data_IF_914439375962
#
_entry.id   IF_914439375962
#
_cell.length_a   1.000
_cell.length_b   1.000
_cell.length_c   1.000
_cell.angle_alpha   90.00
_cell.angle_beta   90.00
_cell.angle_gamma   90.00
#
_symmetry.space_group_name_H-M   'P 1'
#
loop_
_entity.id
_entity.type
_entity.pdbx_description
1 polymer ?
#
# COMPACT_ATOMS: atom_id res chain seq x y z
N UNK A 1 -7.01 13.04 -8.64
CA UNK A 1 -5.77 12.08 -8.89
C UNK A 1 -6.58 10.82 -8.66
N UNK A 2 -5.80 9.82 -9.21
CA UNK A 2 -6.30 8.12 -9.14
C UNK A 2 -4.96 7.72 -8.09
N UNK A 3 -5.69 7.20 -6.48
CA UNK A 3 -5.14 6.80 -5.87
C UNK A 3 -5.14 5.06 -5.24
N UNK A 4 -3.87 4.47 -5.40
CA UNK A 4 -4.09 2.99 -4.64
C UNK A 4 -3.43 3.09 -3.43
N UNK A 5 -4.16 2.13 -2.43
CA UNK A 5 -3.94 1.95 -1.12
C UNK A 5 -3.58 0.19 -1.34
N UNK A 6 -2.33 -0.83 -1.03
CA UNK A 6 -1.98 -1.65 -0.42
C UNK A 6 -1.93 -2.12 0.48
N UNK A 7 -2.82 -2.68 0.82
CA UNK A 7 -2.93 -2.81 2.51
C UNK A 7 -3.67 -4.38 3.15
N UNK A 8 -3.09 -4.67 3.71
CA UNK A 8 -4.12 -5.68 4.84
C UNK A 8 -5.93 -4.82 4.74
N UNK A 9 -6.81 -5.77 4.85
CA UNK A 9 -8.44 -5.01 4.89
C UNK A 9 -9.30 -5.98 5.32
N UNK A 10 -8.85 -6.05 6.83
CA UNK A 10 -10.39 -6.84 7.74
C UNK A 10 -9.64 -5.86 8.98
N UNK A 11 -10.45 -6.26 10.05
CA UNK A 11 -10.57 -5.69 11.61
C UNK A 11 -9.13 -5.98 11.87
N UNK A 12 -8.36 -5.24 11.74
CA UNK A 12 -7.18 -5.22 12.56
C UNK A 12 -6.34 -3.80 12.41
N UNK A 13 -5.30 -3.45 13.26
CA UNK A 13 -4.68 -1.55 13.40
C UNK A 13 -4.31 -1.15 11.86
N UNK A 14 -3.84 -2.00 11.60
CA UNK A 14 -3.11 -1.46 10.19
C UNK A 14 -4.15 -1.10 8.99
N UNK A 15 -4.92 -2.53 8.84
CA UNK A 15 -6.32 -2.01 8.01
C UNK A 15 -7.35 -0.87 8.58
N UNK A 16 -7.36 -0.67 9.73
CA UNK A 16 -8.04 0.87 10.09
C UNK A 16 -7.07 2.36 9.73
N UNK A 17 -5.85 2.08 9.89
CA UNK A 17 -5.11 3.27 9.49
C UNK A 17 -5.38 3.24 8.06
N UNK A 18 -5.20 2.54 7.07
CA UNK A 18 -5.30 2.41 5.72
C UNK A 18 -6.79 3.08 5.61
N UNK A 19 -7.93 2.49 6.28
CA UNK A 19 -9.05 3.03 5.85
C UNK A 19 -9.50 4.55 6.44
N UNK A 20 -8.55 5.17 7.33
CA UNK A 20 -8.67 6.56 7.52
C UNK A 20 -8.04 6.94 6.35
N UNK A 21 -7.15 6.76 5.79
CA UNK A 21 -6.38 7.34 4.48
C UNK A 21 -7.02 7.60 3.43
N UNK A 22 -7.83 5.95 3.16
CA UNK A 22 -9.00 6.33 2.36
C UNK A 22 -9.93 7.45 2.42
N UNK A 23 -10.39 7.33 3.29
CA UNK A 23 -11.76 8.35 3.90
C UNK A 23 -11.72 9.62 3.60
N UNK A 24 -9.57 10.10 4.23
CA UNK A 24 -9.32 11.48 4.07
C UNK A 24 -8.72 11.79 2.41
N UNK A 25 -8.16 10.90 1.62
CA UNK A 25 -7.93 11.07 0.25
C UNK A 25 -9.39 11.01 -0.35
N UNK A 26 -10.17 10.33 -0.16
CA UNK A 26 -11.40 10.08 -1.01
C UNK A 26 -12.38 11.58 -0.83
N UNK A 27 -12.21 12.24 -0.16
CA UNK A 27 -12.56 13.95 -0.17
C UNK A 27 -11.91 14.70 -1.06
N UNK A 28 -11.19 14.28 -1.95
CA UNK A 28 -10.47 14.73 -3.27
C UNK A 28 -10.03 13.55 -4.31
N UNK A 29 -9.86 12.62 -4.17
CA UNK A 29 -9.42 11.96 -5.25
C UNK A 29 -10.22 10.59 -5.32
N UNK A 30 -10.24 9.71 -6.32
CA UNK A 30 -10.55 8.72 -6.28
C UNK A 30 -9.37 7.82 -5.21
N UNK A 31 -10.11 6.78 -4.85
CA UNK A 31 -8.87 5.90 -4.15
C UNK A 31 -9.59 4.62 -4.21
N UNK A 32 -8.44 3.29 -4.59
CA UNK A 32 -8.83 2.21 -5.00
C UNK A 32 -7.81 1.23 -3.96
N UNK A 33 -8.42 0.39 -3.64
CA UNK A 33 -7.79 -0.57 -2.54
C UNK A 33 -7.51 -1.84 -3.06
N UNK A 34 -6.51 -2.06 -2.78
CA UNK A 34 -6.01 -3.34 -3.36
C UNK A 34 -5.46 -4.61 -2.06
N UNK A 35 -6.49 -5.38 -1.99
CA UNK A 35 -6.01 -6.08 -0.63
C UNK A 35 -4.64 -7.34 -1.07
N UNK A 36 -3.57 -7.65 0.08
CA UNK A 36 -2.55 -8.44 -0.45
C UNK A 36 -3.89 -10.06 -0.43
N UNK A 37 -2.67 -10.84 -1.18
CA UNK A 37 -3.40 -12.45 -1.26
C UNK A 37 -3.23 -12.64 0.23
N UNK A 38 -4.12 -13.75 0.53
CA UNK A 38 -4.25 -14.61 1.03
C UNK A 38 -4.68 -13.91 2.85
N UNK A 39 -5.21 -12.52 2.80
CA UNK A 39 -6.26 -11.87 3.56
C UNK A 39 -7.55 -11.59 3.35
N UNK A 40 -8.05 -12.41 2.56
CA UNK A 40 -9.42 -12.32 2.29
C UNK A 40 -10.57 -12.74 3.56
N UNK A 41 -10.13 -12.31 4.64
CA UNK A 41 -11.14 -12.62 6.13
C UNK A 41 -12.75 -11.84 5.72
N UNK A 42 -12.58 -10.45 5.21
CA UNK A 42 -13.51 -9.29 5.13
C UNK A 42 -14.24 -9.31 4.17
N UNK A 43 -14.04 -10.36 3.07
CA UNK A 43 -14.97 -10.82 1.68
C UNK A 43 -16.06 -11.24 1.98
N UNK A 44 -16.95 -9.70 1.64
CA UNK A 44 -18.41 -9.92 1.49
C UNK A 44 -18.90 -9.14 2.42
N UNK A 45 -17.88 -8.58 3.59
CA UNK A 45 -18.47 -7.96 4.60
C UNK A 45 -18.71 -6.49 4.25
N UNK A 46 -20.38 -6.25 4.41
CA UNK A 46 -20.31 -4.75 3.93
C UNK A 46 -19.78 -3.84 4.38
N UNK A 47 -18.92 -4.07 5.85
CA UNK A 47 -17.88 -2.94 5.91
C UNK A 47 -16.94 -2.53 5.04
N UNK A 48 -16.42 -3.74 5.13
CA UNK A 48 -15.22 -3.67 4.25
C UNK A 48 -14.59 -4.19 2.68
N UNK A 49 -16.09 -5.00 2.19
CA UNK A 49 -16.10 -5.11 0.78
C UNK A 49 -16.73 -4.23 -0.35
N UNK A 50 -16.22 -2.96 -0.29
CA UNK A 50 -16.53 -2.07 -0.70
C UNK A 50 -16.48 -1.60 -2.26
N UNK A 51 -17.61 -0.75 -3.26
CA UNK A 51 -16.97 -0.89 -4.97
C UNK A 51 -15.39 -1.02 -5.20
N UNK A 52 -15.06 0.30 -4.31
CA UNK A 52 -13.37 0.35 -4.69
C UNK A 52 -12.62 -1.06 -4.14
N UNK A 53 -12.71 -1.76 -3.80
CA UNK A 53 -11.67 -2.73 -3.21
C UNK A 53 -11.89 -3.65 -4.01
N UNK A 54 -10.37 -4.47 -4.22
CA UNK A 54 -9.97 -5.21 -4.89
C UNK A 54 -9.07 -6.62 -4.20
N UNK A 55 -9.86 -7.85 -4.35
CA UNK A 55 -9.65 -8.80 -3.26
C UNK A 55 -8.27 -9.49 -4.08
N UNK A 56 -7.15 -9.50 -3.81
CA UNK A 56 -6.10 -10.25 -5.13
C UNK A 56 -6.10 -11.78 -4.55
N UNK A 57 -5.56 -12.80 -5.38
CA UNK A 57 -5.75 -13.80 -5.56
C UNK A 57 -4.58 -14.18 -5.14
N UNK A 58 -3.30 -13.79 -4.66
CA UNK A 58 -2.44 -14.41 -4.21
C UNK A 58 -2.62 -15.53 -2.84
N UNK A 59 -1.55 -16.45 -2.81
CA UNK A 59 -1.59 -17.32 -2.24
C UNK A 59 -1.40 -16.75 -0.79
N UNK A 60 -0.13 -15.95 -0.51
CA UNK A 60 0.84 -15.10 0.70
C UNK A 60 0.03 -13.71 0.83
N UNK A 61 0.46 -13.13 2.20
CA UNK A 61 -0.10 -11.78 2.71
C UNK A 61 1.12 -10.82 1.94
N UNK A 62 2.21 -11.31 1.82
CA UNK A 62 3.69 -10.91 1.23
C UNK A 62 3.88 -10.24 -0.41
N UNK A 63 3.09 -11.41 -0.98
CA UNK A 63 3.75 -11.71 -2.42
C UNK A 63 2.49 -11.18 -2.83
N UNK A 64 2.73 -10.42 -3.89
CA UNK A 64 1.67 -9.92 -5.14
C UNK A 64 2.54 -10.26 -6.61
N UNK A 65 1.05 -10.75 -7.11
CA UNK A 65 1.42 -11.22 -8.90
C UNK A 65 1.42 -10.02 -9.36
N UNK A 66 2.47 -9.87 -10.35
CA UNK A 66 3.23 -8.98 -11.40
C UNK A 66 1.92 -8.03 -11.89
N UNK A 67 1.28 -9.37 -12.87
CA UNK A 67 0.22 -9.21 -13.67
C UNK A 67 -0.98 -9.10 -13.16
N UNK A 68 -1.48 -9.19 -12.27
CA UNK A 68 -3.01 -9.14 -11.69
C UNK A 68 -2.59 -7.69 -10.99
N UNK A 69 -1.26 -7.47 -10.69
CA UNK A 69 -1.57 -5.75 -9.81
C UNK A 69 -1.11 -5.02 -11.01
N UNK A 70 -0.30 -5.09 -12.03
CA UNK A 70 -0.51 -4.47 -13.86
C UNK A 70 -1.44 -3.99 -14.13
N UNK A 71 -2.72 -5.34 -13.68
CA UNK A 71 -4.00 -4.79 -14.60
C UNK A 71 -4.82 -4.28 -13.59
N UNK A 72 -4.58 -4.41 -11.94
CA UNK A 72 -5.79 -3.57 -11.19
C UNK A 72 -5.18 -1.82 -11.58
N UNK A 73 -3.70 -1.84 -11.63
CA UNK A 73 -3.09 -0.35 -11.70
C UNK A 73 -4.57 0.17 -13.23
N UNK A 74 -4.06 -0.63 -14.12
CA UNK A 74 -4.67 -0.05 -15.48
C UNK A 74 -5.75 0.16 -15.71
N UNK A 75 -6.31 -0.92 -15.28
CA UNK A 75 -8.00 -0.66 -15.43
C UNK A 75 -8.56 0.14 -13.71
N UNK A 76 -8.04 0.86 -13.50
CA UNK A 76 -8.02 2.37 -12.22
C UNK A 76 -7.63 2.85 -12.77
N UNK A 77 -6.36 3.17 -13.98
CA UNK A 77 -5.46 4.79 -13.89
C UNK A 77 -5.06 4.87 -12.68
N UNK A 78 -4.45 4.21 -12.29
CA UNK A 78 -3.68 4.83 -10.66
C UNK A 78 -2.57 5.23 -11.19
N UNK A 79 -2.43 6.84 -10.34
CA UNK A 79 -0.61 7.17 -10.73
C UNK A 79 0.04 7.28 -9.19
N UNK A 80 -0.44 6.85 -8.23
CA UNK A 80 0.15 6.95 -6.70
C UNK A 80 -0.37 6.13 -6.19
N UNK A 81 0.29 5.13 -5.49
CA UNK A 81 0.09 4.36 -4.28
C UNK A 81 0.64 4.17 -3.41
N UNK A 82 -0.01 4.05 -2.10
CA UNK A 82 0.34 4.26 -1.08
C UNK A 82 0.49 2.64 -0.18
N UNK A 83 1.81 2.03 0.03
CA UNK A 83 1.63 0.93 0.69
C UNK A 83 1.48 0.84 2.29
N UNK A 84 0.67 0.21 2.62
CA UNK A 84 0.60 -0.39 4.04
C UNK A 84 1.44 -1.32 4.41
N UNK A 85 2.24 -1.64 5.45
CA UNK A 85 3.30 -2.43 6.19
C UNK A 85 3.62 -3.87 5.05
N UNK A 86 4.22 -2.82 3.73
CA UNK A 86 4.44 -3.80 3.04
C UNK A 86 6.56 -4.27 2.98
N UNK A 87 6.39 -5.59 2.97
CA UNK A 87 7.50 -6.51 3.48
C UNK A 87 7.88 -6.88 1.74
N UNK A 88 7.05 -7.25 0.86
CA UNK A 88 7.76 -7.49 -0.42
C UNK A 88 7.44 -6.24 -1.29
N UNK A 89 9.42 -6.17 -1.17
CA UNK A 89 9.54 -5.09 -1.87
C UNK A 89 9.79 -5.00 -3.66
N UNK A 90 9.67 -6.13 -4.41
CA UNK A 90 9.93 -6.30 -5.80
C UNK A 90 8.20 -5.63 -6.59
N UNK A 91 7.39 -5.47 -5.79
CA UNK A 91 6.12 -4.30 -6.69
C UNK A 91 7.14 -2.78 -6.44
N UNK A 92 7.49 -2.18 -5.97
CA UNK A 92 8.49 -0.88 -5.95
C UNK A 92 9.20 -0.88 -6.83
N UNK A 93 9.69 -1.92 -7.57
CA UNK A 93 10.64 -1.66 -8.89
C UNK A 93 9.58 -1.59 -10.01
N UNK A 94 8.35 -2.66 -9.69
CA UNK A 94 7.23 -2.35 -11.04
C UNK A 94 7.11 -1.18 -11.21
N UNK A 95 6.04 -0.35 -10.22
CA UNK A 95 6.33 1.15 -10.34
C UNK A 95 7.05 1.83 -10.49
N UNK A 96 8.18 1.58 -10.30
CA UNK A 96 9.22 2.96 -10.96
C UNK A 96 9.07 2.56 -12.55
N UNK A 97 9.51 1.52 -12.79
CA UNK A 97 9.34 0.85 -14.39
C UNK A 97 8.11 1.74 -15.40
N UNK A 98 7.26 1.50 -14.46
CA UNK A 98 5.70 1.64 -14.58
C UNK A 98 5.24 3.56 -14.45
N UNK A 99 6.28 4.20 -14.04
CA UNK A 99 6.15 5.51 -13.61
C UNK A 99 4.73 5.98 -12.78
N UNK A 100 4.74 4.54 -11.53
CA UNK A 100 4.15 5.16 -10.54
C UNK A 100 4.23 5.97 -9.78
N UNK A 101 4.25 6.57 -8.74
CA UNK A 101 4.50 7.28 -7.90
C UNK A 101 4.21 6.29 -6.46
N UNK A 102 5.05 6.33 -5.31
CA UNK A 102 4.96 5.01 -4.01
C UNK A 102 5.58 6.03 -3.11
N UNK A 103 4.16 6.07 -1.89
CA UNK A 103 4.49 6.34 -0.55
C UNK A 103 4.66 5.60 -0.15
N UNK A 104 5.42 4.89 1.01
CA UNK A 104 5.30 3.88 1.64
C UNK A 104 4.98 4.80 3.47
N UNK A 105 3.98 3.73 4.05
CA UNK A 105 3.59 4.20 5.35
C UNK A 105 3.92 3.38 6.52
N UNK A 106 4.94 3.89 7.19
CA UNK A 106 6.20 2.75 8.08
C UNK A 106 5.68 2.66 9.32
N UNK A 107 4.97 1.38 9.66
CA UNK A 107 4.48 1.09 10.69
C UNK A 107 5.77 -0.35 11.74
N UNK A 108 6.56 -0.60 10.52
CA UNK A 108 7.33 -1.92 10.87
C UNK A 108 8.50 -1.86 9.92
N UNK A 109 9.75 -2.23 10.19
CA UNK A 109 10.74 -2.48 9.86
C UNK A 109 11.82 -2.95 10.51
N UNK A 110 13.03 -3.46 9.85
CA UNK A 110 13.93 -3.90 10.50
C UNK A 110 15.59 -3.70 10.19
N UNK A 111 16.45 -3.83 10.54
CA UNK A 111 17.72 -2.98 10.56
C UNK A 111 17.77 -3.89 8.65
N UNK A 112 17.41 -5.02 8.48
CA UNK A 112 17.81 -5.38 7.00
C UNK A 112 17.02 -4.68 5.90
N UNK A 113 15.38 -4.12 6.36
CA UNK A 113 15.05 -3.35 5.39
C UNK A 113 15.10 -2.40 5.33
N UNK A 114 15.56 -1.58 6.49
CA UNK A 114 15.60 0.06 6.41
C UNK A 114 15.94 0.47 4.95
N UNK A 115 16.86 -0.02 4.47
CA UNK A 115 18.08 0.52 3.25
C UNK A 115 17.22 0.43 2.19
N UNK A 116 16.07 -0.86 2.15
CA UNK A 116 15.36 -1.11 1.02
C UNK A 116 14.04 0.33 1.04
N UNK A 117 13.76 0.79 2.10
CA UNK A 117 12.74 1.95 1.86
C UNK A 117 13.06 3.07 1.06
N UNK A 118 14.32 3.07 0.57
CA UNK A 118 14.85 4.00 0.13
C UNK A 118 14.61 4.35 -1.43
N UNK A 119 13.50 2.71 -1.61
CA UNK A 119 13.03 2.93 -3.31
C UNK A 119 11.63 3.22 -3.60
N UNK A 120 11.29 4.00 -2.09
CA UNK A 120 10.02 4.92 -2.19
C UNK A 120 10.28 5.94 -2.17
N UNK A 121 9.01 6.43 -3.53
CA UNK A 121 9.22 8.14 -3.98
C UNK A 121 9.39 9.08 -2.41
N UNK A 122 7.53 8.65 -1.47
CA UNK A 122 7.75 9.03 -0.08
C UNK A 122 7.68 8.22 1.31
N UNK A 123 8.49 8.74 1.93
CA UNK A 123 8.00 7.86 3.25
C UNK A 123 7.12 8.54 4.24
N UNK A 124 5.58 8.04 4.53
CA UNK A 124 5.19 8.44 6.19
C UNK A 124 5.40 7.65 7.26
N UNK A 125 6.01 8.46 8.36
CA UNK A 125 6.16 7.53 9.43
C UNK A 125 4.82 7.91 10.32
N UNK A 126 4.71 7.21 11.27
CA UNK A 126 3.72 6.91 12.34
C UNK A 126 3.89 7.79 13.38
N UNK A 127 5.47 7.87 13.91
CA UNK A 127 6.03 8.60 14.85
C UNK A 127 7.57 9.12 14.65
N UNK A 128 7.86 10.24 15.00
CA UNK A 128 8.99 11.04 14.93
C UNK A 128 10.09 9.71 15.71
N UNK A 129 10.00 9.02 16.05
CA UNK A 129 11.54 7.80 16.50
C UNK A 129 11.45 6.88 15.22
N UNK A 130 10.16 6.63 14.58
CA UNK A 130 10.47 5.85 13.68
C UNK A 130 10.68 6.48 12.27
N UNK A 131 10.50 7.93 12.32
CA UNK A 131 11.10 8.66 11.24
C UNK A 131 12.57 8.81 11.28
N UNK A 132 13.32 9.06 12.64
CA UNK A 132 14.55 8.92 12.78
C UNK A 132 15.03 7.42 12.28
N UNK A 133 14.83 6.62 11.93
CA UNK A 133 15.50 5.21 11.90
C UNK A 133 15.61 5.48 9.46
N UNK A 134 15.00 6.54 9.76
CA UNK A 134 14.61 6.92 7.88
C UNK A 134 15.80 8.15 7.50
N UNK A 135 16.48 9.05 8.49
CA UNK A 135 17.28 10.22 8.73
C UNK A 135 18.28 10.38 7.35
N UNK A 136 18.79 9.26 6.59
CA UNK A 136 19.77 8.90 5.89
C UNK A 136 19.26 9.18 4.05
N UNK A 137 17.68 9.02 4.37
CA UNK A 137 17.09 9.21 2.69
C UNK A 137 16.40 10.78 2.81
N UNK A 138 16.55 10.63 1.83
CA UNK A 138 15.67 11.93 1.20
C UNK A 138 14.05 12.12 1.14
N UNK A 139 13.81 10.94 0.73
CA UNK A 139 12.44 11.04 0.73
C UNK A 139 11.35 11.07 1.90
N UNK A 140 11.86 11.34 2.69
CA UNK A 140 10.84 10.96 3.87
C UNK A 140 10.12 12.56 3.86
#
# INVERSE_FOLDING_TARGET
MKIGIVTTWFERGAAYVSRQFMDILAKNHEVYIYVRGGEEYAKGNPKWDLPNVYWSNGLHTTYINKKEFYKWIKANSIETILFNEQQYFTPLVWCKEWGIKTIAYVDYYTEQTIPLFGIYDSIVCNTQRHCSAFDEFDNI
#
